data_IF_623827387594
#
_entry.id   IF_623827387594
#
_cell.length_a   1.000
_cell.length_b   1.000
_cell.length_c   1.000
_cell.angle_alpha   90.00
_cell.angle_beta   90.00
_cell.angle_gamma   90.00
#
_symmetry.space_group_name_H-M   'P 1'
#
loop_
_entity.id
_entity.type
_entity.pdbx_description
1 polymer ?
#
# COMPACT_ATOMS: atom_id res chain seq x y z
N UNK A 1 -7.65 16.00 3.94
CA UNK A 1 -8.84 15.08 4.30
C UNK A 1 -8.01 13.92 4.71
N UNK A 2 -8.14 13.99 6.25
CA UNK A 2 -7.55 12.48 6.64
C UNK A 2 -8.16 11.16 6.05
N UNK A 3 -8.08 10.60 5.08
CA UNK A 3 -8.26 9.33 3.86
C UNK A 3 -8.41 8.03 5.30
N UNK A 4 -6.89 8.22 5.89
CA UNK A 4 -6.79 7.05 7.01
C UNK A 4 -7.82 7.39 8.04
N UNK A 5 -8.10 8.25 8.64
CA UNK A 5 -9.07 8.43 9.83
C UNK A 5 -10.32 8.05 9.58
N UNK A 6 -11.28 8.50 8.25
CA UNK A 6 -12.05 8.50 7.29
C UNK A 6 -12.32 6.35 7.89
N UNK A 7 -11.27 6.16 7.45
CA UNK A 7 -11.76 4.50 6.91
C UNK A 7 -11.36 3.93 8.07
N UNK A 8 -10.64 3.90 8.85
CA UNK A 8 -10.52 3.90 10.35
C UNK A 8 -12.11 3.87 10.97
N UNK A 9 -12.76 5.33 10.99
CA UNK A 9 -13.80 5.55 11.85
C UNK A 9 -14.63 4.67 11.49
N UNK A 10 -14.84 4.16 9.77
CA UNK A 10 -16.17 3.60 8.81
C UNK A 10 -17.13 4.52 8.00
N UNK A 11 -16.19 5.22 8.52
CA UNK A 11 -16.81 7.00 7.28
C UNK A 11 -16.70 6.37 5.96
N UNK A 12 -15.74 5.45 5.48
CA UNK A 12 -15.44 5.16 4.20
C UNK A 12 -15.53 3.93 4.13
N UNK A 13 -16.82 3.25 3.69
CA UNK A 13 -16.74 1.92 3.83
C UNK A 13 -16.65 0.68 3.36
N UNK A 14 -15.81 1.15 2.20
CA UNK A 14 -14.60 0.22 1.37
C UNK A 14 -14.11 0.92 0.24
N UNK A 15 -13.87 0.17 -0.78
CA UNK A 15 -13.39 0.34 -2.32
C UNK A 15 -14.04 0.42 -3.31
N UNK A 16 -14.05 1.44 -3.79
CA UNK A 16 -14.30 1.39 -5.62
C UNK A 16 -13.61 0.86 -6.56
N UNK A 17 -13.66 1.21 -7.46
CA UNK A 17 -12.59 0.94 -8.72
C UNK A 17 -11.23 1.31 -8.03
N UNK A 18 -10.53 0.32 -8.92
CA UNK A 18 -8.90 0.75 -8.96
C UNK A 18 -8.20 1.18 -9.98
N UNK A 19 -7.42 1.87 -10.34
CA UNK A 19 -6.96 2.22 -11.72
C UNK A 19 -6.22 1.10 -12.08
N UNK A 20 -6.98 0.81 -13.43
CA UNK A 20 -6.78 -0.84 -14.30
C UNK A 20 -5.43 -0.32 -14.83
N UNK A 21 -4.78 0.28 -15.54
CA UNK A 21 -3.74 -0.09 -16.14
C UNK A 21 -2.65 1.10 -16.42
N UNK A 22 -2.68 1.88 -15.93
CA UNK A 22 -1.59 2.92 -16.02
C UNK A 22 -0.40 3.31 -15.59
N UNK A 23 0.36 2.45 -15.17
CA UNK A 23 1.73 2.46 -15.16
C UNK A 23 2.18 3.86 -14.87
N UNK A 24 2.58 4.51 -13.95
CA UNK A 24 3.40 5.68 -14.95
C UNK A 24 5.07 5.56 -14.18
N UNK A 25 5.18 4.84 -13.75
CA UNK A 25 6.81 3.78 -13.68
C UNK A 25 6.45 2.48 -13.21
N UNK A 26 7.35 1.96 -13.57
CA UNK A 26 8.13 0.26 -14.19
C UNK A 26 9.67 0.22 -14.40
N UNK A 27 10.23 0.69 -13.39
CA UNK A 27 11.50 1.01 -13.29
C UNK A 27 12.03 0.12 -12.21
N UNK A 28 12.96 -1.23 -12.81
CA UNK A 28 13.90 -1.84 -11.92
C UNK A 28 14.66 -0.83 -10.95
N UNK A 29 15.11 -1.00 -9.59
CA UNK A 29 15.42 -0.13 -8.71
C UNK A 29 17.57 -0.82 -8.10
N UNK A 30 17.59 -2.25 -8.56
CA UNK A 30 18.42 -2.20 -8.81
C UNK A 30 18.48 -3.51 -10.09
N UNK A 31 20.16 -3.96 -10.54
CA UNK A 31 20.28 -4.86 -11.31
C UNK A 31 20.16 -6.27 -10.53
N UNK A 32 19.46 -7.43 -11.21
CA UNK A 32 19.14 -8.35 -10.52
C UNK A 32 18.28 -8.87 -9.61
N UNK A 33 18.00 -8.12 -9.12
CA UNK A 33 16.83 -8.19 -8.18
C UNK A 33 15.84 -7.62 -7.99
N UNK A 34 14.46 -8.76 -7.38
CA UNK A 34 13.25 -8.39 -8.20
C UNK A 34 12.39 -6.86 -6.79
N UNK A 35 13.34 -6.33 -7.28
CA UNK A 35 12.75 -4.79 -6.60
C UNK A 35 12.87 -4.30 -7.74
N UNK A 36 11.41 -2.85 -7.47
CA UNK A 36 11.26 -1.67 -8.96
C UNK A 36 9.86 -1.30 -8.02
N UNK A 37 10.22 0.34 -9.39
CA UNK A 37 9.12 1.32 -8.96
C UNK A 37 8.03 0.57 -9.52
N UNK A 38 6.90 0.19 -9.30
CA UNK A 38 5.82 0.02 -10.02
C UNK A 38 4.45 0.80 -9.20
N UNK A 39 3.91 2.11 -9.64
CA UNK A 39 2.78 3.03 -9.35
C UNK A 39 2.26 3.62 -10.57
N UNK A 40 0.95 4.19 -10.04
CA UNK A 40 1.12 5.02 -10.90
C UNK A 40 0.22 6.61 -9.79
N UNK A 41 0.55 7.70 -10.26
CA UNK A 41 -0.23 8.39 -9.58
C UNK A 41 -1.60 8.29 -9.64
N UNK A 42 -2.37 8.71 -8.65
CA UNK A 42 -3.93 9.15 -8.35
C UNK A 42 -4.52 9.80 -8.17
N UNK A 43 -6.09 10.42 -8.79
CA UNK A 43 -6.59 11.03 -7.47
C UNK A 43 -7.42 9.93 -6.69
N UNK A 44 -7.61 10.35 -5.48
CA UNK A 44 -8.47 9.95 -4.62
C UNK A 44 -9.53 10.67 -4.00
N UNK A 45 -10.61 10.07 -4.13
CA UNK A 45 -12.01 9.99 -4.19
C UNK A 45 -12.83 9.36 -3.38
N UNK A 46 -13.99 9.76 -2.50
CA UNK A 46 -14.59 9.35 -2.00
C UNK A 46 -16.61 9.08 -2.90
N UNK A 47 -16.76 7.89 -2.81
CA UNK A 47 -18.01 8.36 -3.63
C UNK A 47 -19.15 8.55 -3.22
N UNK A 48 -20.46 9.19 -3.99
CA UNK A 48 -21.58 9.00 -2.88
C UNK A 48 -22.02 7.91 -2.27
N UNK A 49 -21.33 6.73 -2.49
CA UNK A 49 -21.81 5.67 -1.54
C UNK A 49 -20.60 5.22 -0.88
N UNK A 50 -20.04 6.37 -0.41
CA UNK A 50 -18.80 6.48 0.81
C UNK A 50 -17.98 5.31 0.66
N UNK A 51 -17.38 5.37 -0.73
CA UNK A 51 -16.46 4.11 -1.14
C UNK A 51 -15.17 5.08 -1.53
N UNK A 52 -14.20 4.56 -1.36
CA UNK A 52 -12.18 5.06 -1.81
C UNK A 52 -12.58 5.01 -3.16
N UNK A 53 -12.31 5.74 -4.11
CA UNK A 53 -11.55 5.52 -5.14
C UNK A 53 -11.01 6.17 -5.84
N UNK A 54 -9.62 5.47 -6.48
CA UNK A 54 -8.16 5.82 -7.05
C UNK A 54 -8.99 6.02 -8.88
N UNK A 55 -8.55 6.62 -9.07
CA UNK A 55 -8.44 7.06 -10.43
C UNK A 55 -7.62 8.09 -11.20
N UNK A 56 -6.71 7.45 -12.19
CA UNK A 56 -6.10 8.25 -12.92
C UNK A 56 -5.83 9.26 -12.89
N UNK A 57 -5.05 9.99 -12.11
CA UNK A 57 -4.36 11.38 -11.50
C UNK A 57 -4.74 12.70 -12.95
N UNK A 58 -5.52 13.22 -12.45
CA UNK A 58 -6.00 14.42 -13.85
C UNK A 58 -5.25 15.81 -12.84
N UNK A 59 -5.17 16.04 -12.20
CA UNK A 59 -4.35 17.32 -11.76
C UNK A 59 -5.19 17.88 -10.01
N UNK A 60 -6.43 17.87 -10.17
CA UNK A 60 -6.91 18.71 -9.05
C UNK A 60 -7.34 17.87 -7.62
N UNK A 61 -7.58 16.89 -7.71
CA UNK A 61 -8.11 16.03 -6.52
C UNK A 61 -6.75 15.78 -5.48
N UNK A 62 -7.75 14.97 -4.32
CA UNK A 62 -5.96 14.43 -3.41
C UNK A 62 -5.33 13.81 -4.03
N UNK A 63 -4.38 14.02 -4.00
CA UNK A 63 -3.01 12.81 -4.29
C UNK A 63 -2.84 11.70 -3.72
N UNK A 64 -2.94 11.28 -4.73
CA UNK A 64 -2.00 9.74 -4.06
C UNK A 64 -0.85 8.67 -5.20
N UNK A 65 -0.73 7.28 -4.63
CA UNK A 65 0.35 6.89 -5.53
C UNK A 65 -0.94 5.50 -5.19
N UNK A 66 -1.32 4.85 -6.68
CA UNK A 66 -1.51 3.39 -6.62
C UNK A 66 -0.35 2.24 -6.34
N UNK A 67 -0.55 1.78 -5.98
CA UNK A 67 0.98 0.86 -5.77
C UNK A 67 0.75 -0.40 -6.18
N UNK A 68 0.89 -0.99 -6.99
CA UNK A 68 0.44 -2.61 -7.92
C UNK A 68 1.33 -3.27 -7.63
N UNK A 69 0.72 -4.68 -7.12
CA UNK A 69 1.35 -6.28 -6.73
C UNK A 69 1.82 -6.35 -8.33
N UNK A 70 3.18 -7.04 -8.21
CA UNK A 70 3.42 -8.03 -9.06
C UNK A 70 4.16 -9.91 -8.30
N UNK A 71 4.12 -10.47 -8.98
CA UNK A 71 4.01 -11.64 -8.45
C UNK A 71 6.00 -11.81 -8.47
N UNK A 72 6.26 -12.15 -7.61
CA UNK A 72 7.79 -12.46 -7.14
C UNK A 72 8.53 -11.42 -7.23
N UNK A 73 7.91 -10.23 -6.92
CA UNK A 73 8.91 -8.73 -6.97
C UNK A 73 8.63 -8.15 -5.52
N UNK A 74 9.21 -7.61 -5.19
CA UNK A 74 9.22 -6.22 -4.65
C UNK A 74 9.09 -5.02 -5.22
N UNK A 75 7.61 -4.49 -5.02
CA UNK A 75 7.19 -3.06 -5.74
C UNK A 75 7.13 -1.81 -4.73
N UNK A 76 7.77 -0.93 -5.24
CA UNK A 76 7.90 0.04 -4.29
C UNK A 76 6.83 1.34 -5.25
N UNK A 77 7.08 2.51 -4.09
CA UNK A 77 6.47 3.78 -4.73
C UNK A 77 6.93 4.70 -3.24
N UNK A 78 7.63 5.98 -3.60
CA UNK A 78 7.98 7.24 -3.35
C UNK A 78 6.53 7.59 -2.76
N UNK A 79 6.58 8.18 -0.97
CA UNK A 79 5.70 8.60 -0.53
C UNK A 79 6.17 10.28 -0.15
N UNK A 80 5.12 11.30 -0.40
CA UNK A 80 6.28 12.63 -0.59
C UNK A 80 4.61 13.79 0.57
N UNK A 81 5.18 14.94 0.60
CA UNK A 81 4.07 15.74 0.97
C UNK A 81 3.33 16.40 -0.62
N UNK A 82 3.28 16.04 -1.55
CA UNK A 82 2.70 16.04 -2.98
C UNK A 82 1.97 15.04 -3.05
N UNK A 83 2.16 13.85 -2.69
CA UNK A 83 1.43 12.41 -2.62
C UNK A 83 1.42 12.03 -1.41
N UNK A 84 0.83 12.38 -0.39
CA UNK A 84 1.17 12.09 1.04
C UNK A 84 0.41 10.72 1.14
N UNK A 85 -0.28 9.74 -0.01
CA UNK A 85 -1.19 8.96 0.37
C UNK A 85 -0.56 7.46 -0.72
N UNK A 86 -0.62 6.43 0.09
CA UNK A 86 -0.37 5.35 -0.71
C UNK A 86 -1.66 4.27 -0.70
N UNK A 87 -2.15 3.99 -1.62
CA UNK A 87 -3.23 2.79 -1.61
C UNK A 87 -2.59 1.89 -2.70
N UNK A 88 -2.96 0.45 -2.26
CA UNK A 88 -2.55 -0.78 -2.43
C UNK A 88 -3.51 -2.20 -2.17
N UNK A 89 -3.70 -2.88 -3.34
CA UNK A 89 -4.49 -3.54 -2.86
C UNK A 89 -4.25 -5.29 -3.62
N UNK A 90 -5.08 -6.10 -3.15
CA UNK A 90 -4.53 -7.75 -4.19
C UNK A 90 -3.82 -8.46 -2.60
N UNK A 91 -3.74 -7.95 -1.46
CA UNK A 91 -2.62 -8.57 -0.49
C UNK A 91 -3.71 -10.17 -0.02
N UNK A 92 -2.91 -11.52 -0.73
CA UNK A 92 -3.58 -12.44 0.07
C UNK A 92 -2.33 -13.49 0.77
N UNK A 93 -1.54 -12.89 1.23
CA UNK A 93 -0.16 -13.43 1.93
C UNK A 93 0.92 -12.24 1.94
N UNK A 94 0.90 -11.32 1.09
CA UNK A 94 1.68 -10.33 0.72
C UNK A 94 2.38 -9.53 2.06
N UNK A 95 3.02 -8.51 2.26
CA UNK A 95 3.80 -7.83 2.87
C UNK A 95 3.30 -6.53 2.92
N UNK A 96 3.46 -5.61 3.62
CA UNK A 96 3.50 -3.91 3.13
C UNK A 96 4.26 -3.47 4.38
N UNK A 97 5.46 -2.57 4.01
CA UNK A 97 6.24 -2.19 4.88
C UNK A 97 6.34 -0.38 4.50
N UNK A 98 6.75 0.51 5.00
CA UNK A 98 6.99 1.59 5.03
C UNK A 98 9.04 2.20 5.85
N UNK A 99 9.38 2.86 4.47
CA UNK A 99 10.40 3.26 4.69
C UNK A 99 10.96 4.28 4.74
N UNK A 100 11.92 4.93 5.73
CA UNK A 100 12.70 6.44 5.41
C UNK A 100 14.01 6.28 5.36
N UNK A 101 14.03 7.31 4.27
CA UNK A 101 15.34 7.28 3.31
C UNK A 101 15.56 8.28 2.62
N UNK A 102 16.88 8.89 2.51
CA UNK A 102 17.22 10.19 2.14
C UNK A 102 16.16 11.15 2.13
N UNK A 103 15.82 11.52 3.26
CA UNK A 103 14.40 12.80 2.90
C UNK A 103 13.41 12.36 2.40
N UNK A 104 12.96 11.04 2.47
CA UNK A 104 11.17 10.63 1.76
C UNK A 104 11.10 9.62 2.19
N UNK A 105 9.92 9.03 2.09
CA UNK A 105 9.07 7.62 1.91
C UNK A 105 9.18 6.87 1.21
N UNK A 106 9.46 5.66 1.65
CA UNK A 106 8.93 4.75 0.24
C UNK A 106 7.88 3.50 1.22
N UNK A 107 6.80 3.52 0.43
CA UNK A 107 6.22 2.45 0.47
C UNK A 107 6.27 1.10 -0.61
N UNK A 108 6.11 0.00 -0.12
CA UNK A 108 6.42 -1.37 -0.54
C UNK A 108 5.55 -2.64 -0.33
N UNK A 109 5.16 -3.04 -1.59
CA UNK A 109 3.99 -4.30 -1.68
C UNK A 109 5.11 -5.54 -1.71
N UNK A 110 5.11 -6.46 -1.11
CA UNK A 110 6.52 -7.32 -1.17
C UNK A 110 5.39 -8.61 -1.22
N UNK A 111 5.58 -9.33 -2.43
CA UNK A 111 5.01 -10.77 -3.10
C UNK A 111 5.86 -11.63 -2.09
N UNK A 112 5.27 -12.61 -1.23
CA UNK A 112 5.97 -13.73 -0.57
C UNK A 112 4.87 -14.82 -1.57
N UNK A 113 6.03 -15.59 -2.12
CA UNK A 113 5.61 -16.83 -2.84
C UNK A 113 5.36 -17.97 -1.52
N UNK A 114 4.54 -19.12 -1.72
CA UNK A 114 4.39 -20.17 -0.94
C UNK A 114 5.20 -20.84 -0.78
N UNK A 115 5.39 -21.18 0.84
CA UNK A 115 6.44 -22.28 1.07
C UNK A 115 7.76 -21.64 1.60
N UNK A 116 8.92 -22.68 1.23
CA UNK A 116 10.32 -22.19 2.01
C UNK A 116 10.96 -20.24 1.92
N UNK A 117 9.92 -20.22 0.48
CA UNK A 117 11.07 -18.97 -0.15
C UNK A 117 9.87 -17.79 0.31
N UNK A 118 8.80 -17.86 1.52
CA UNK A 118 7.93 -17.23 1.40
C UNK A 118 8.38 -15.61 2.07
N UNK A 119 9.60 -15.62 2.48
CA UNK A 119 10.45 -14.47 3.08
C UNK A 119 11.53 -13.71 2.28
N UNK A 120 11.93 -14.64 0.83
CA UNK A 120 12.84 -14.33 0.10
C UNK A 120 12.86 -12.64 -0.21
N UNK A 121 11.73 -12.11 -0.77
CA UNK A 121 11.63 -10.90 -1.15
C UNK A 121 11.69 -9.83 -0.09
N UNK A 122 10.78 -10.21 1.05
CA UNK A 122 11.30 -9.67 2.19
C UNK A 122 12.40 -9.32 2.58
N UNK A 123 13.00 -10.34 2.96
CA UNK A 123 15.18 -9.83 2.86
C UNK A 123 15.79 -9.64 1.70
N UNK A 124 15.55 -9.84 0.69
CA UNK A 124 15.85 -9.09 -0.41
C UNK A 124 15.64 -7.80 -0.50
N UNK A 125 14.75 -6.66 -0.19
CA UNK A 125 13.87 -5.43 -0.17
C UNK A 125 15.05 -5.27 1.24
N UNK A 126 15.00 -6.04 2.29
CA UNK A 126 15.34 -4.84 3.62
C UNK A 126 17.34 -4.94 3.49
N UNK A 127 17.36 -5.90 2.89
CA UNK A 127 19.16 -5.88 2.42
C UNK A 127 19.23 -4.68 1.37
N UNK A 128 18.17 -4.19 0.14
CA UNK A 128 18.33 -2.86 -0.28
C UNK A 128 18.12 -1.57 -0.08
N UNK A 129 17.14 -1.81 1.10
CA UNK A 129 16.73 -0.90 1.54
C UNK A 129 18.11 -0.51 2.53
N UNK A 130 18.87 -1.78 3.74
CA UNK A 130 19.68 -1.30 4.14
C UNK A 130 21.57 -1.07 3.27
N UNK A 131 21.23 -0.98 2.57
CA UNK A 131 22.53 -0.68 1.30
C UNK A 131 22.23 0.83 0.92
N UNK A 132 20.75 1.37 1.00
CA UNK A 132 20.85 2.44 0.76
C UNK A 132 20.42 3.64 1.91
N UNK A 133 20.93 3.05 3.09
CA UNK A 133 20.58 3.85 4.16
C UNK A 133 19.00 4.40 4.68
N UNK A 134 18.12 3.10 3.87
CA UNK A 134 16.56 3.39 4.68
C UNK A 134 16.10 2.79 5.94
N UNK A 135 15.77 3.26 6.55
CA UNK A 135 14.90 2.72 7.66
C UNK A 135 14.07 2.09 7.50
N UNK A 136 13.49 0.76 7.92
CA UNK A 136 12.11 0.36 7.88
C UNK A 136 10.97 1.20 9.21
N UNK A 137 9.86 1.51 8.95
CA UNK A 137 9.56 2.40 10.32
C UNK A 137 8.02 1.92 10.18
N UNK A 138 7.26 1.01 9.35
CA UNK A 138 6.43 0.04 9.51
C UNK A 138 6.40 -0.87 8.54
N UNK A 139 5.72 -2.28 9.64
CA UNK A 139 5.38 -3.66 8.39
C UNK A 139 4.09 -3.97 9.27
N UNK A 140 3.12 -3.91 8.35
CA UNK A 140 1.95 -4.28 8.01
C UNK A 140 1.50 -5.49 7.24
N UNK A 141 1.99 -6.90 8.21
CA UNK A 141 1.33 -8.23 8.02
C UNK A 141 0.06 -8.17 7.25
N UNK A 142 -0.02 -9.08 5.84
CA UNK A 142 -1.16 -9.29 5.67
C UNK A 142 -1.80 -10.73 5.44
N UNK A 143 -0.54 -11.50 5.85
CA UNK A 143 -1.05 -12.95 5.65
C UNK A 143 -2.08 -13.60 6.48
N UNK A 144 -2.44 -14.12 6.83
CA UNK A 144 -3.68 -14.75 7.47
C UNK A 144 -5.25 -14.13 7.46
N UNK A 145 -5.54 -12.81 6.91
CA UNK A 145 -6.26 -12.06 7.19
C UNK A 145 -7.45 -12.35 6.88
N UNK A 146 -7.21 -13.06 5.19
CA UNK A 146 -8.80 -13.44 4.37
C UNK A 146 -9.31 -14.95 5.19
N UNK A 147 -8.02 -15.79 6.04
CA UNK A 147 -8.41 -17.05 6.58
C UNK A 147 -8.96 -16.56 7.75
N UNK A 148 -8.90 -15.75 8.61
CA UNK A 148 -8.96 -15.51 9.76
C UNK A 148 -10.77 -14.81 10.05
N UNK A 149 -10.82 -14.26 8.90
CA UNK A 149 -12.18 -13.70 8.50
C UNK A 149 -13.29 -14.33 7.21
N UNK A 150 -14.15 -15.55 7.61
CA UNK A 150 -14.73 -15.96 6.19
C UNK A 150 -15.44 -15.46 5.25
N UNK A 151 -15.53 -13.52 5.89
CA UNK A 151 -16.51 -12.88 4.92
C UNK A 151 -15.48 -11.99 4.03
N UNK A 152 -14.42 -11.85 4.64
CA UNK A 152 -13.35 -11.38 3.76
C UNK A 152 -12.41 -12.27 2.60
N UNK A 153 -12.28 -11.77 1.39
CA UNK A 153 -12.18 -12.02 -0.14
C UNK A 153 -10.78 -11.48 -0.61
N UNK A 154 -10.65 -10.49 0.10
CA UNK A 154 -9.24 -9.43 0.13
C UNK A 154 -8.73 -8.78 0.80
N UNK A 155 -7.62 -8.18 1.17
CA UNK A 155 -7.05 -7.30 1.54
C UNK A 155 -6.36 -6.27 1.05
N UNK A 156 -6.74 -5.18 1.22
CA UNK A 156 -6.29 -3.54 0.73
C UNK A 156 -5.83 -2.77 2.19
N UNK A 157 -4.75 -2.10 2.02
CA UNK A 157 -3.95 -0.98 2.70
C UNK A 157 -4.03 0.46 2.26
N UNK A 158 -4.00 0.97 3.04
CA UNK A 158 -3.54 2.77 2.51
C UNK A 158 -3.05 3.32 3.35
N UNK A 159 -1.92 4.10 3.19
CA UNK A 159 -1.04 4.60 4.37
C UNK A 159 -0.86 5.98 3.66
N UNK A 160 -0.75 6.97 5.12
CA UNK A 160 -1.14 8.25 4.79
C UNK A 160 0.21 9.26 5.71
N UNK A 161 0.79 9.89 5.07
CA UNK A 161 1.62 10.72 5.62
C UNK A 161 0.76 12.08 6.10
N UNK A 162 0.83 12.19 7.56
CA UNK A 162 0.28 13.43 8.01
C UNK A 162 1.28 13.92 9.16
N UNK A 163 1.54 15.02 9.06
CA UNK A 163 2.19 15.79 9.44
C UNK A 163 3.34 15.11 10.03
N UNK A 164 3.70 15.25 11.25
CA UNK A 164 5.11 13.90 11.37
C UNK A 164 4.85 12.62 11.60
N UNK A 165 4.09 12.10 11.00
CA UNK A 165 3.11 10.47 11.40
C UNK A 165 3.08 10.34 10.05
N UNK A 166 3.24 8.30 9.65
CA UNK A 166 2.62 7.54 8.85
C UNK A 166 1.50 6.79 9.48
N UNK A 167 0.44 7.08 9.16
CA UNK A 167 -0.83 6.54 9.47
C UNK A 167 -1.39 4.81 7.96
N UNK A 168 -1.44 4.24 8.29
CA UNK A 168 -1.59 3.06 8.03
C UNK A 168 -3.02 2.15 8.21
N UNK A 169 -3.93 1.79 7.09
CA UNK A 169 -5.33 1.26 7.61
C UNK A 169 -5.25 -0.20 6.86
N UNK A 170 -5.09 -1.17 7.06
CA UNK A 170 -5.21 -2.70 6.69
C UNK A 170 -6.82 -2.67 6.39
N UNK A 171 -7.51 -2.83 5.61
CA UNK A 171 -8.77 -3.36 5.10
C UNK A 171 -9.45 -4.52 5.12
N UNK A 172 -9.53 -5.18 5.42
CA UNK A 172 -10.07 -6.89 5.36
C UNK A 172 -11.30 -6.62 4.19
N UNK A 173 -11.63 -6.84 2.80
CA UNK A 173 -12.84 -6.66 2.21
C UNK A 173 -13.67 -8.23 2.04
N UNK A 174 -14.72 -7.21 1.75
CA UNK A 174 -15.65 -9.20 1.21
C UNK A 174 -15.22 -8.82 0.01
N UNK A 175 -16.42 -9.70 -1.55
CA UNK A 175 -16.21 -10.06 -2.48
C UNK A 175 -17.07 -8.53 -3.34
N UNK A 176 -17.68 -7.88 -2.74
CA UNK A 176 -18.03 -6.62 -2.97
C UNK A 176 -17.22 -5.07 -2.77
N UNK A 177 -16.21 -5.61 -1.99
CA UNK A 177 -15.37 -4.62 -1.89
C UNK A 177 -15.48 -3.73 -1.07
N UNK A 178 -16.70 -4.21 0.58
CA UNK A 178 -17.00 -3.72 1.40
C UNK A 178 -15.93 -3.84 2.36
N UNK A 179 -15.78 -3.24 3.71
CA UNK A 179 -15.13 -3.53 4.66
C UNK A 179 -15.38 -4.04 5.64
N UNK A 180 -14.99 -5.38 6.01
CA UNK A 180 -15.24 -6.81 7.12
C UNK A 180 -14.40 -6.44 8.40
N UNK A 181 -13.23 -5.89 8.20
CA UNK A 181 -12.73 -5.42 9.57
C UNK A 181 -11.32 -4.45 9.14
N UNK A 182 -10.91 -3.79 9.93
CA UNK A 182 -10.34 -2.77 10.19
C UNK A 182 -9.19 -2.70 11.06
N UNK A 183 -7.96 -2.69 10.85
CA UNK A 183 -6.77 -2.87 11.44
C UNK A 183 -5.68 -1.37 11.13
N UNK A 184 -5.52 -0.64 12.29
CA UNK A 184 -5.04 1.04 12.14
C UNK A 184 -3.67 0.77 12.84
N UNK A 185 -2.59 0.84 12.04
CA UNK A 185 -1.25 1.57 12.29
C UNK A 185 -1.03 2.95 12.54
N UNK A 186 -0.36 3.47 13.42
CA UNK A 186 0.34 4.97 13.86
C UNK A 186 1.56 5.08 13.91
N UNK A 187 2.91 5.40 13.52
CA UNK A 187 4.23 5.36 13.41
C UNK A 187 4.42 7.00 13.74
N UNK A 188 4.83 7.93 15.02
CA UNK A 188 5.52 8.93 14.97
C UNK A 188 7.00 8.70 14.02
N UNK A 189 7.21 10.01 13.69
CA UNK A 189 8.50 10.09 12.56
C UNK A 189 9.20 10.92 13.26
#
# INVERSE_FOLDING_TARGET
MPVVADLASQRIIGFGAAPMSHLANDTPLSSGHAIKYRYCPVDITVSATNRLTCTQATGIAIKGSYLFFEDNWATVCRMDIIRPIVVSGGFSGCAFKVYRGGGAFFAAHIARPNGPSADANVRLLDDYAGQKGWQEIQHVPTSGVVGANPAATAVAIVSQLIGNSIDTVRLALDNMGQTVNVHRVTTPL
#
